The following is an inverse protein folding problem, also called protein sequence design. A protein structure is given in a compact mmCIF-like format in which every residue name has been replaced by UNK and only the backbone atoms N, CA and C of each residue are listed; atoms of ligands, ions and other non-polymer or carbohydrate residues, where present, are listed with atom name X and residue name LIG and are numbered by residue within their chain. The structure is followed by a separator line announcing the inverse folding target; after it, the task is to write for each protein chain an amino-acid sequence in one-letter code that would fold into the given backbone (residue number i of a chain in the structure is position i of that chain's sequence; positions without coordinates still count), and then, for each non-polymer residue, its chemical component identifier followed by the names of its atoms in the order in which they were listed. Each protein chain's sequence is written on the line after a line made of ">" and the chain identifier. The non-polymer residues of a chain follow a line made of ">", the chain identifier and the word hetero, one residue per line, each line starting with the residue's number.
data_IF_083270506911
#
_entry.id   IF_083270506911
#
_cell.length_a   1.000
_cell.length_b   1.000
_cell.length_c   1.000
_cell.angle_alpha   90.00
_cell.angle_beta   90.00
_cell.angle_gamma   90.00
#
_symmetry.space_group_name_H-M   'P 1'
#
loop_
_entity.id
_entity.type
_entity.pdbx_description
1 polymer ?
#
# COMPACT_ATOMS: atom_id res chain seq x y z
N UNK A 1 14.67 -16.78 -9.94
CA UNK A 1 14.42 -16.02 -10.95
C UNK A 1 15.38 -16.28 -12.55
N UNK A 2 14.89 -16.69 -13.31
CA UNK A 2 15.97 -16.71 -14.65
C UNK A 2 16.98 -15.99 -15.21
N UNK A 3 17.69 -15.98 -14.84
CA UNK A 3 18.35 -14.33 -14.87
C UNK A 3 18.84 -14.41 -17.15
N UNK A 4 19.15 -13.48 -17.38
CA UNK A 4 19.26 -12.66 -18.56
C UNK A 4 20.05 -13.57 -19.29
N UNK A 5 21.19 -14.22 -18.63
CA UNK A 5 22.32 -14.64 -19.28
C UNK A 5 21.63 -16.43 -19.39
N UNK A 6 21.42 -16.83 -18.81
CA UNK A 6 20.39 -18.11 -18.80
C UNK A 6 19.74 -18.43 -20.27
N UNK A 7 18.75 -17.33 -20.30
CA UNK A 7 17.81 -16.71 -21.26
C UNK A 7 18.53 -17.18 -22.91
N UNK A 8 19.74 -15.89 -22.52
CA UNK A 8 20.43 -16.17 -23.85
C UNK A 8 21.37 -17.55 -24.05
N UNK A 9 21.55 -17.84 -22.91
CA UNK A 9 22.12 -19.96 -23.62
C UNK A 9 20.98 -20.29 -23.85
N UNK A 10 19.54 -20.28 -23.48
CA UNK A 10 19.03 -21.11 -23.80
C UNK A 10 18.64 -21.03 -25.23
N UNK A 11 18.90 -19.49 -25.70
CA UNK A 11 18.54 -18.78 -27.23
C UNK A 11 19.45 -19.81 -28.25
N UNK A 12 20.70 -19.96 -27.74
CA UNK A 12 22.32 -19.93 -27.99
C UNK A 12 22.02 -21.11 -28.51
N UNK A 13 21.99 -21.98 -27.59
CA UNK A 13 21.36 -23.69 -27.38
C UNK A 13 20.57 -24.39 -28.56
N UNK A 14 19.07 -23.50 -28.97
CA UNK A 14 18.13 -23.53 -29.68
C UNK A 14 19.01 -23.28 -31.04
N UNK A 15 19.34 -22.11 -31.41
CA UNK A 15 19.89 -21.98 -32.46
C UNK A 15 21.25 -22.54 -33.34
N UNK A 16 21.62 -23.67 -32.41
CA UNK A 16 22.65 -24.52 -32.60
C UNK A 16 22.00 -25.61 -33.48
N UNK A 17 20.47 -25.89 -33.16
CA UNK A 17 19.80 -27.44 -33.66
C UNK A 17 19.04 -28.12 -32.75
N UNK A 18 20.22 -27.80 -31.22
CA UNK A 18 19.12 -28.19 -30.26
C UNK A 18 17.89 -28.89 -29.73
N UNK A 19 17.07 -29.87 -29.09
CA UNK A 19 15.89 -30.03 -28.76
C UNK A 19 15.53 -29.79 -27.49
N UNK A 20 14.34 -29.39 -27.22
CA UNK A 20 14.26 -28.74 -26.33
C UNK A 20 14.14 -29.99 -24.97
N UNK A 21 14.47 -30.97 -25.38
CA UNK A 21 15.21 -31.93 -23.63
C UNK A 21 16.44 -32.31 -23.95
N UNK A 22 17.08 -31.67 -24.93
CA UNK A 22 18.71 -32.26 -24.71
C UNK A 22 19.15 -30.63 -23.82
N UNK A 23 18.52 -29.13 -24.32
CA UNK A 23 18.21 -28.03 -23.78
C UNK A 23 18.61 -28.15 -21.78
N UNK A 24 17.45 -28.49 -21.97
CA UNK A 24 16.92 -29.36 -20.30
C UNK A 24 17.15 -30.04 -19.67
N UNK A 25 18.40 -30.49 -20.18
CA UNK A 25 19.01 -31.62 -19.26
C UNK A 25 20.66 -31.33 -19.37
N UNK A 26 20.76 -30.59 -20.35
CA UNK A 26 22.18 -29.24 -20.30
C UNK A 26 22.27 -28.39 -19.08
N UNK A 27 20.74 -27.33 -18.82
CA UNK A 27 20.50 -26.41 -18.77
C UNK A 27 20.43 -26.18 -17.04
N UNK A 28 19.35 -27.68 -16.66
CA UNK A 28 19.07 -28.28 -15.55
C UNK A 28 17.52 -27.46 -15.33
N UNK A 29 17.33 -26.21 -16.31
CA UNK A 29 15.62 -26.22 -16.75
C UNK A 29 14.70 -26.98 -16.86
N UNK A 30 13.58 -26.82 -16.81
CA UNK A 30 11.81 -27.51 -16.57
C UNK A 30 12.25 -27.43 -18.21
N UNK A 31 11.41 -28.23 -18.98
CA UNK A 31 11.03 -28.08 -20.42
C UNK A 31 10.45 -27.24 -20.29
N UNK A 32 9.18 -26.87 -19.73
CA UNK A 32 7.98 -25.87 -19.61
C UNK A 32 8.90 -24.05 -19.87
N UNK A 33 9.52 -24.33 -18.86
CA UNK A 33 10.59 -23.04 -18.66
C UNK A 33 11.61 -22.99 -20.39
N UNK A 34 11.95 -23.77 -20.50
CA UNK A 34 12.96 -23.60 -21.98
C UNK A 34 11.67 -23.22 -23.14
N UNK A 35 11.01 -24.27 -23.14
CA UNK A 35 9.78 -23.81 -24.46
C UNK A 35 8.98 -22.41 -24.09
N UNK A 36 8.90 -22.12 -22.59
CA UNK A 36 7.93 -20.73 -22.63
C UNK A 36 9.00 -19.42 -22.83
N UNK A 37 10.83 -19.90 -22.76
CA UNK A 37 11.38 -18.90 -23.13
C UNK A 37 12.04 -18.75 -24.58
N UNK A 38 12.09 -19.88 -24.92
CA UNK A 38 12.23 -20.37 -26.92
C UNK A 38 10.28 -19.14 -27.39
N UNK A 39 9.26 -19.82 -26.85
CA UNK A 39 8.30 -18.88 -28.00
C UNK A 39 8.27 -17.14 -27.48
N UNK A 40 8.70 -17.25 -26.14
CA UNK A 40 8.68 -15.84 -25.97
C UNK A 40 9.63 -14.68 -26.48
N UNK A 41 9.70 -14.84 -27.95
CA UNK A 41 10.43 -13.97 -28.33
C UNK A 41 10.98 -12.50 -28.18
N UNK A 42 12.24 -12.24 -27.24
CA UNK A 42 12.61 -11.14 -27.13
C UNK A 42 12.21 -9.85 -25.65
N UNK A 43 10.92 -10.56 -25.43
CA UNK A 43 10.69 -9.89 -23.97
C UNK A 43 11.37 -10.18 -23.10
N UNK A 44 12.44 -9.08 -22.52
CA UNK A 44 12.84 -9.42 -20.99
C UNK A 44 11.77 -9.61 -20.07
N UNK A 45 11.81 -10.81 -18.83
CA UNK A 45 10.35 -10.95 -17.98
C UNK A 45 9.87 -10.07 -18.01
N UNK A 46 9.62 -9.42 -17.92
CA UNK A 46 7.93 -8.43 -18.15
C UNK A 46 7.44 -9.15 -16.59
N UNK A 47 7.49 -8.82 -15.75
CA UNK A 47 6.79 -8.89 -14.17
C UNK A 47 5.51 -8.40 -14.86
N UNK A 48 4.33 -9.28 -15.34
CA UNK A 48 3.10 -8.99 -14.88
C UNK A 48 2.83 -9.35 -13.37
N UNK A 49 2.87 -8.00 -12.61
CA UNK A 49 2.10 -7.49 -11.64
C UNK A 49 0.65 -7.99 -11.58
N UNK A 50 0.24 -9.10 -10.96
CA UNK A 50 -0.94 -10.04 -11.06
C UNK A 50 -2.08 -8.97 -10.79
N UNK A 51 -3.12 -9.00 -11.54
CA UNK A 51 -4.31 -7.88 -11.87
C UNK A 51 -4.41 -8.36 -9.95
N UNK A 52 -4.78 -7.32 -9.53
CA UNK A 52 -5.03 -7.26 -7.57
C UNK A 52 -5.94 -8.05 -8.18
N UNK A 53 -6.12 -9.12 -7.30
CA UNK A 53 -7.41 -9.75 -6.73
C UNK A 53 -7.71 -8.83 -5.87
N UNK A 54 -9.58 -8.71 -5.98
CA UNK A 54 -9.91 -8.44 -4.42
C UNK A 54 -9.71 -8.91 -3.79
N UNK A 55 -9.35 -8.60 -2.75
CA UNK A 55 -8.74 -9.10 -1.36
C UNK A 55 -9.56 -9.25 -0.53
N UNK A 56 -9.82 -10.17 0.51
CA UNK A 56 -10.63 -9.92 1.38
C UNK A 56 -10.86 -9.08 2.39
N UNK A 57 -9.79 -8.23 2.12
CA UNK A 57 -9.45 -6.97 3.41
C UNK A 57 -10.01 -5.69 2.43
N UNK A 58 -10.49 -5.83 1.25
CA UNK A 58 -10.84 -4.64 0.11
C UNK A 58 -12.18 -3.76 1.01
N UNK A 59 -13.33 -4.92 1.68
CA UNK A 59 -14.66 -4.54 1.53
C UNK A 59 -14.22 -3.00 3.29
N UNK A 60 -13.26 -3.72 3.65
CA UNK A 60 -12.41 -3.16 5.44
C UNK A 60 -11.58 -2.15 5.16
N UNK A 61 -11.18 -2.01 4.38
CA UNK A 61 -10.01 -1.04 3.70
C UNK A 61 -10.67 0.76 4.46
N UNK A 62 -11.73 0.58 4.42
CA UNK A 62 -12.14 2.43 4.48
C UNK A 62 -11.92 2.09 6.14
N UNK A 63 -12.68 1.22 6.72
CA UNK A 63 -12.50 1.15 7.87
C UNK A 63 -11.48 1.33 8.56
N UNK A 64 -10.38 0.18 8.11
CA UNK A 64 -8.86 0.45 8.55
C UNK A 64 -8.40 1.26 8.74
N UNK A 65 -8.35 2.25 7.44
CA UNK A 65 -7.58 3.75 7.47
C UNK A 65 -8.21 4.88 7.99
N UNK A 66 -9.46 4.80 8.49
CA UNK A 66 -10.32 5.49 9.23
C UNK A 66 -9.61 5.13 10.57
N UNK A 67 -9.57 4.05 11.36
CA UNK A 67 -9.13 3.65 12.56
C UNK A 67 -7.51 4.36 12.57
N UNK A 68 -6.81 4.04 11.68
CA UNK A 68 -5.21 4.45 11.57
C UNK A 68 -5.38 5.89 11.68
N UNK A 69 -6.04 6.52 11.11
CA UNK A 69 -6.24 8.06 11.01
C UNK A 69 -6.84 8.74 12.25
N UNK A 70 -7.17 8.22 13.08
CA UNK A 70 -7.65 8.37 14.55
C UNK A 70 -6.99 8.06 15.62
N UNK A 71 -6.60 7.04 15.43
CA UNK A 71 -5.15 6.26 16.40
C UNK A 71 -3.87 7.29 16.30
N UNK A 72 -3.70 8.43 15.32
CA UNK A 72 -2.37 9.00 14.94
C UNK A 72 -2.34 9.94 16.31
N UNK A 73 -1.22 10.17 16.77
CA UNK A 73 -0.87 10.92 17.82
C UNK A 73 -1.36 12.50 17.40
N UNK A 74 -0.69 12.74 15.84
CA UNK A 74 -1.39 14.16 15.38
C UNK A 74 -3.05 14.80 15.41
N UNK A 75 -3.91 13.43 15.28
CA UNK A 75 -5.20 14.00 15.61
C UNK A 75 -5.72 14.01 16.81
N UNK A 76 -4.72 13.09 18.25
CA UNK A 76 -5.06 13.10 19.54
C UNK A 76 -4.60 14.13 20.32
N UNK A 77 -3.54 14.65 19.55
CA UNK A 77 -3.25 16.22 20.02
C UNK A 77 -4.41 17.21 19.47
N UNK A 78 -4.19 17.33 18.34
CA UNK A 78 -5.34 18.04 17.72
C UNK A 78 -7.33 18.15 18.45
N UNK A 79 -7.72 17.03 19.18
CA UNK A 79 -8.79 16.66 19.52
C UNK A 79 -8.70 17.35 21.03
N UNK A 80 -7.55 17.25 21.99
CA UNK A 80 -7.07 17.76 22.88
C UNK A 80 -7.00 19.34 23.13
N UNK A 81 -6.35 19.99 22.55
CA UNK A 81 -6.24 21.22 21.81
C UNK A 81 -7.68 22.44 21.57
N UNK A 82 -8.44 21.38 21.12
CA UNK A 82 -9.74 21.72 20.98
C UNK A 82 -10.60 22.01 21.96
N UNK A 83 -10.59 20.63 22.43
CA UNK A 83 -11.27 20.60 23.50
C UNK A 83 -10.54 21.79 24.75
N UNK A 84 -9.62 21.59 25.14
CA UNK A 84 -8.97 23.20 25.85
C UNK A 84 -9.44 24.26 25.40
N UNK A 85 -9.31 24.48 24.24
CA UNK A 85 -9.36 26.00 23.92
C UNK A 85 -10.82 26.62 23.71
N UNK A 86 -12.40 25.12 23.89
CA UNK A 86 -13.66 25.03 23.84
C UNK A 86 -13.78 25.44 25.21
N UNK A 87 -12.82 24.53 26.70
CA UNK A 87 -13.69 24.93 28.00
C UNK A 87 -12.40 25.86 28.31
N UNK A 88 -11.83 26.87 27.99
CA UNK A 88 -11.44 28.48 28.07
C UNK A 88 -12.58 29.05 27.71
N UNK A 89 -13.04 29.02 26.00
CA UNK A 89 -13.88 29.96 25.87
C UNK A 89 -15.25 29.61 26.33
N UNK A 90 -15.47 29.11 27.38
CA UNK A 90 -16.33 28.46 27.93
C UNK A 90 -16.55 29.39 29.07
N UNK A 91 -15.46 28.91 29.92
CA UNK A 91 -14.97 29.66 31.00
C UNK A 91 -14.72 30.90 31.14
N UNK A 92 -14.43 31.69 30.21
CA UNK A 92 -14.18 33.15 29.54
C UNK A 92 -15.47 33.77 29.54
N UNK A 93 -16.87 33.05 28.24
CA UNK A 93 -17.95 33.85 28.90
C UNK A 93 -18.84 33.49 30.02
N UNK A 94 -18.59 32.70 30.69
CA UNK A 94 -19.57 32.40 32.13
C UNK A 94 -18.73 33.36 32.82
N UNK A 95 -17.70 33.94 32.79
CA UNK A 95 -17.16 35.12 33.79
C UNK A 95 -17.63 36.80 33.62
N UNK A 96 -18.58 36.17 32.48
CA UNK A 96 -19.54 37.79 32.40
C UNK A 96 -20.83 37.71 32.72
N UNK A 97 -21.06 37.43 33.80
CA UNK A 97 -22.67 37.80 34.46
C UNK A 97 -22.47 38.99 35.20
N UNK A 98 -23.04 40.37 34.90
CA UNK A 98 -22.63 41.68 35.60
C UNK A 98 -24.26 41.75 36.47
N UNK A 99 -23.53 41.61 38.00
CA UNK A 99 -24.47 41.52 38.82
C UNK A 99 -25.21 42.60 38.70
N UNK A 100 -26.17 43.35 38.08
CA UNK A 100 -27.37 44.38 38.12
C UNK A 100 -28.50 43.58 39.02
N UNK A 101 -28.51 44.36 40.56
CA UNK A 101 -29.42 43.97 41.20
C UNK A 101 -30.08 45.68 41.95
N UNK A 102 -30.19 46.51 41.64
CA UNK A 102 -30.98 47.47 42.00
C UNK A 102 -30.79 48.40 43.37
N UNK A 103 -30.16 49.56 42.76
CA UNK A 103 -30.52 50.83 44.39
C UNK A 103 -31.82 50.97 44.52
N UNK A 104 -32.33 50.96 45.57
CA UNK A 104 -33.26 51.33 46.37
C UNK A 104 -32.93 52.95 46.85
N UNK A 105 -33.63 54.12 46.65
CA UNK A 105 -34.20 54.96 47.81
C UNK A 105 -35.58 54.94 48.37
N UNK A 106 -35.61 55.52 49.19
CA UNK A 106 -37.03 55.71 50.10
C UNK A 106 -37.35 57.42 49.66
#
# INVERSE_FOLDING_TARGET
>A
MLTQEMVVTIQVLKKRGQSIKAISRETGISRNTVKKYLNEKSTAPQYHRRANRVSKLDPYKPYIHQRIQSASPAVFVKQVVRFLMLLILHFSLNRYSPSMGLTRPL
#
